data_IF_673168531787
#
_entry.id   IF_673168531787
#
_cell.length_a   1.000
_cell.length_b   1.000
_cell.length_c   1.000
_cell.angle_alpha   90.00
_cell.angle_beta   90.00
_cell.angle_gamma   90.00
#
_symmetry.space_group_name_H-M   'P 1'
#
loop_
_entity.id
_entity.type
_entity.pdbx_description
1 polymer ?
#
# COMPACT_ATOMS: atom_id res chain seq x y z
N UNK A 1 56.68 -7.76 7.81
CA UNK A 1 56.50 -5.88 8.39
C UNK A 1 57.35 -5.84 7.20
N UNK A 2 57.04 -4.12 6.95
CA UNK A 2 55.59 -3.63 6.85
C UNK A 2 55.67 -2.71 5.03
N UNK A 3 55.08 -2.34 4.77
CA UNK A 3 54.77 -0.94 4.13
C UNK A 3 53.19 -0.37 4.19
N UNK A 4 52.65 0.19 5.07
CA UNK A 4 51.63 1.37 4.94
C UNK A 4 52.28 2.31 4.59
N UNK A 5 52.09 3.18 3.40
CA UNK A 5 51.76 4.66 2.97
C UNK A 5 50.61 4.78 1.97
N UNK A 6 49.66 6.00 2.46
CA UNK A 6 48.86 6.49 1.50
C UNK A 6 48.77 7.11 0.55
N UNK A 7 48.15 7.55 -0.70
CA UNK A 7 48.06 9.06 -0.70
C UNK A 7 46.69 8.94 -1.72
N UNK A 8 45.35 9.58 -0.73
CA UNK A 8 44.60 10.39 -1.86
C UNK A 8 44.90 10.89 -3.23
N UNK A 9 44.18 10.99 -4.41
CA UNK A 9 44.22 12.07 -5.11
C UNK A 9 43.41 11.59 -6.14
N UNK A 10 41.86 12.01 -6.20
CA UNK A 10 41.57 12.41 -7.63
C UNK A 10 41.49 12.21 -9.00
N UNK A 11 40.50 11.29 -9.21
CA UNK A 11 39.71 11.45 -10.75
C UNK A 11 38.09 11.31 -10.47
N UNK A 12 37.46 12.11 -9.97
CA UNK A 12 36.37 11.91 -11.33
C UNK A 12 36.08 11.42 -12.29
N UNK A 13 35.13 10.02 -12.40
CA UNK A 13 35.02 9.93 -13.49
C UNK A 13 33.19 10.19 -13.78
N UNK A 14 32.97 11.12 -14.14
CA UNK A 14 31.25 11.24 -14.22
C UNK A 14 30.73 9.93 -15.26
N UNK A 15 30.01 9.05 -14.87
CA UNK A 15 28.74 8.44 -16.30
C UNK A 15 27.76 8.36 -15.37
N UNK A 16 27.39 10.05 -15.66
CA UNK A 16 25.58 9.48 -16.12
C UNK A 16 24.97 8.37 -17.12
N UNK A 17 24.64 7.36 -16.49
CA UNK A 17 24.19 6.18 -17.48
C UNK A 17 22.76 7.05 -16.62
N UNK A 18 21.86 7.70 -17.42
CA UNK A 18 20.85 8.42 -18.01
C UNK A 18 19.62 7.22 -18.82
N UNK A 19 19.91 6.09 -18.08
CA UNK A 19 18.72 5.02 -18.64
C UNK A 19 17.12 5.96 -18.59
N UNK A 20 17.03 6.69 -19.69
CA UNK A 20 15.23 7.04 -19.78
C UNK A 20 14.70 5.93 -19.35
N UNK A 21 14.14 5.22 -18.05
CA UNK A 21 12.69 4.67 -18.21
C UNK A 21 11.62 5.25 -19.28
N UNK A 22 11.65 5.06 -19.90
CA UNK A 22 10.20 4.52 -20.71
C UNK A 22 8.90 4.49 -20.04
N UNK A 23 8.96 5.20 -19.42
CA UNK A 23 7.19 4.69 -18.48
C UNK A 23 5.86 4.68 -19.58
N UNK A 24 5.65 3.60 -20.03
CA UNK A 24 4.27 3.55 -20.62
C UNK A 24 2.90 3.65 -19.26
N UNK A 25 2.76 4.99 -18.78
CA UNK A 25 1.78 4.99 -17.93
C UNK A 25 0.24 5.51 -18.98
N UNK A 26 -0.53 4.21 -18.22
CA UNK A 26 -1.86 4.80 -18.60
C UNK A 26 -2.82 4.01 -17.62
N UNK A 27 -2.48 3.50 -16.63
CA UNK A 27 -3.64 2.81 -15.21
C UNK A 27 -3.19 3.29 -13.91
N UNK A 28 -1.91 2.64 -13.28
CA UNK A 28 -1.50 2.84 -12.32
C UNK A 28 -0.73 4.41 -11.77
N UNK A 29 -0.71 5.25 -12.87
CA UNK A 29 -0.29 6.58 -12.86
C UNK A 29 -1.77 7.30 -12.10
N UNK A 30 -2.88 7.73 -12.26
CA UNK A 30 -3.65 8.25 -12.09
C UNK A 30 -4.15 7.94 -10.71
N UNK A 31 -4.30 6.23 -10.54
CA UNK A 31 -4.58 5.97 -8.60
C UNK A 31 -3.25 5.67 -8.04
N UNK A 32 -2.04 6.01 -8.35
CA UNK A 32 -1.18 6.39 -7.25
C UNK A 32 -0.61 8.34 -7.59
N UNK A 33 -1.08 8.73 -8.27
CA UNK A 33 -1.07 10.61 -8.41
C UNK A 33 -2.56 10.69 -7.44
N UNK A 34 -3.37 9.86 -7.40
CA UNK A 34 -4.83 10.31 -6.53
C UNK A 34 -4.38 9.90 -5.16
N UNK A 35 -3.63 8.82 -4.76
CA UNK A 35 -3.24 8.16 -3.96
C UNK A 35 -2.31 9.09 -3.17
N UNK A 36 -0.96 9.96 -3.83
CA UNK A 36 -0.13 10.62 -3.41
C UNK A 36 -1.17 12.05 -3.01
N UNK A 37 -1.96 11.99 -3.40
CA UNK A 37 -2.74 13.53 -3.44
C UNK A 37 -3.60 13.59 -2.41
N UNK A 38 -4.08 12.39 -2.27
CA UNK A 38 -5.23 12.08 -1.01
C UNK A 38 -4.06 11.92 -0.07
N UNK A 39 -3.30 11.36 0.47
CA UNK A 39 -1.40 11.03 1.28
C UNK A 39 -1.23 12.62 1.06
N UNK A 40 -0.87 13.75 0.32
CA UNK A 40 -0.92 14.98 0.46
C UNK A 40 -1.97 15.82 1.34
N UNK A 41 -3.04 15.45 0.86
CA UNK A 41 -4.14 16.14 1.39
C UNK A 41 -4.57 16.08 2.52
N UNK A 42 -4.52 14.49 2.94
CA UNK A 42 -4.46 14.39 4.36
C UNK A 42 -3.28 14.66 5.22
N UNK A 43 -2.30 14.39 4.75
CA UNK A 43 -0.90 15.39 5.50
C UNK A 43 -0.94 16.79 5.36
N UNK A 44 -1.46 17.46 4.00
CA UNK A 44 -2.06 18.89 4.50
C UNK A 44 -3.00 19.33 5.38
N UNK A 45 -3.96 18.71 5.82
CA UNK A 45 -4.95 18.30 6.70
C UNK A 45 -4.54 18.44 7.82
N UNK A 46 -3.63 17.42 8.29
CA UNK A 46 -2.88 17.20 9.35
C UNK A 46 -1.72 18.61 9.79
N UNK A 47 -1.32 18.95 8.56
CA UNK A 47 -0.10 19.78 8.86
C UNK A 47 -1.17 21.25 9.09
N UNK A 48 -2.18 21.01 8.56
CA UNK A 48 -3.59 22.45 9.09
C UNK A 48 -3.88 21.98 10.37
N UNK A 49 -4.38 21.45 10.64
CA UNK A 49 -4.93 21.05 12.50
C UNK A 49 -3.74 21.42 13.39
N UNK A 50 -2.44 20.62 12.73
CA UNK A 50 -0.75 21.21 13.59
C UNK A 50 -1.02 22.85 13.43
N UNK A 51 -1.18 23.33 12.22
CA UNK A 51 -1.23 24.83 12.01
C UNK A 51 -1.95 25.60 12.73
N UNK A 52 -3.39 25.25 12.97
CA UNK A 52 -4.24 25.49 13.74
C UNK A 52 -4.32 25.43 15.57
N UNK A 53 -3.46 24.77 15.40
CA UNK A 53 -3.36 24.94 17.01
C UNK A 53 -2.37 24.97 17.12
N UNK A 54 -0.98 25.45 16.28
CA UNK A 54 0.14 26.50 16.53
C UNK A 54 -0.59 27.54 16.43
N UNK A 55 -1.20 28.30 15.63
CA UNK A 55 -2.00 29.62 15.63
C UNK A 55 -2.62 30.35 16.65
N UNK A 56 -3.61 28.75 17.55
CA UNK A 56 -4.19 29.14 18.68
C UNK A 56 -2.78 29.09 19.90
N UNK A 57 -2.02 28.91 19.66
CA UNK A 57 -1.03 28.61 20.86
C UNK A 57 0.67 29.48 20.01
N UNK A 58 0.31 30.82 20.12
CA UNK A 58 1.06 31.84 19.15
C UNK A 58 2.74 31.37 19.77
N UNK A 59 3.80 32.55 19.31
CA UNK A 59 5.07 32.13 19.35
C UNK A 59 6.00 31.81 19.94
N UNK A 60 5.86 31.45 21.12
CA UNK A 60 6.41 30.12 22.00
C UNK A 60 6.50 28.89 21.43
N UNK A 61 5.60 28.32 20.46
CA UNK A 61 6.06 27.20 19.63
C UNK A 61 6.94 27.34 18.59
N UNK A 62 7.02 27.99 18.06
CA UNK A 62 7.42 28.40 17.01
C UNK A 62 9.42 28.53 17.49
N UNK A 63 9.60 29.29 18.79
CA UNK A 63 10.86 28.99 19.18
C UNK A 63 11.02 27.99 19.64
N UNK A 64 10.35 26.35 19.94
CA UNK A 64 10.57 25.49 20.16
C UNK A 64 11.54 24.29 19.37
N UNK A 65 11.36 24.72 18.24
CA UNK A 65 11.54 24.16 16.80
C UNK A 65 13.42 24.01 17.01
N UNK A 66 13.80 25.74 17.47
CA UNK A 66 15.07 25.96 17.21
C UNK A 66 15.43 25.86 18.61
N UNK A 67 14.84 25.56 19.78
CA UNK A 67 15.35 25.61 21.29
C UNK A 67 14.90 24.09 22.24
N UNK A 68 14.86 23.02 21.27
CA UNK A 68 14.02 21.95 21.82
C UNK A 68 14.41 21.58 23.25
N UNK A 69 16.26 21.84 23.42
CA UNK A 69 16.49 21.79 25.00
C UNK A 69 16.60 22.75 26.13
N UNK A 70 16.08 24.01 25.58
CA UNK A 70 15.74 24.68 26.61
C UNK A 70 14.24 25.26 26.97
N UNK A 71 13.30 24.96 25.88
CA UNK A 71 11.66 25.44 26.83
C UNK A 71 11.30 23.70 26.98
N UNK A 72 11.92 22.47 26.81
CA UNK A 72 11.75 21.74 27.70
C UNK A 72 12.12 21.72 29.04
N UNK A 73 12.74 21.94 29.38
CA UNK A 73 13.36 22.71 30.89
C UNK A 73 12.45 23.59 31.49
N UNK A 74 11.36 24.31 30.93
CA UNK A 74 10.80 24.89 31.73
C UNK A 74 9.30 23.98 31.78
N UNK A 75 8.96 23.18 30.80
CA UNK A 75 7.39 22.39 31.27
C UNK A 75 7.98 20.65 32.24
N UNK A 76 8.58 21.52 33.27
CA UNK A 76 8.76 19.99 34.12
C UNK A 76 7.50 19.66 34.84
N UNK A 77 7.22 18.27 34.93
CA UNK A 77 6.51 17.54 34.98
C UNK A 77 6.15 15.94 34.34
N UNK A 78 4.84 15.74 34.57
CA UNK A 78 4.22 14.40 33.99
C UNK A 78 3.98 15.00 32.17
N UNK A 79 3.95 16.27 32.09
CA UNK A 79 3.33 16.02 30.88
C UNK A 79 4.60 16.46 30.09
N UNK A 80 5.76 17.01 30.50
CA UNK A 80 7.10 17.17 29.82
C UNK A 80 7.91 15.49 30.03
N UNK A 81 7.62 14.51 30.46
CA UNK A 81 8.10 13.00 30.20
C UNK A 81 7.50 12.28 28.86
N UNK A 82 5.57 13.39 28.90
CA UNK A 82 5.18 12.58 27.69
C UNK A 82 5.14 13.06 26.29
N UNK A 83 5.88 14.30 26.21
CA UNK A 83 6.20 15.03 25.08
C UNK A 83 7.83 14.35 24.49
N UNK A 84 8.45 14.28 26.04
CA UNK A 84 9.92 13.59 25.53
C UNK A 84 9.48 12.31 24.86
N UNK A 85 8.99 11.37 26.11
CA UNK A 85 8.86 9.83 24.85
C UNK A 85 8.17 10.25 23.46
N UNK A 86 7.23 11.08 23.35
CA UNK A 86 6.57 11.02 21.83
C UNK A 86 7.77 11.42 21.17
N UNK A 87 8.43 12.34 21.83
CA UNK A 87 9.80 12.93 20.27
C UNK A 87 10.82 11.88 20.37
N UNK A 88 11.32 10.99 21.34
CA UNK A 88 11.72 9.78 21.18
C UNK A 88 11.66 9.11 20.52
N UNK A 89 10.36 8.75 20.23
CA UNK A 89 9.93 7.64 19.26
C UNK A 89 9.70 8.40 17.73
N UNK A 90 9.51 9.66 17.43
CA UNK A 90 9.32 10.24 16.22
C UNK A 90 10.49 9.31 15.38
N UNK A 91 12.07 9.47 15.64
CA UNK A 91 12.90 9.06 14.45
C UNK A 91 12.76 7.68 14.57
N UNK A 92 12.82 6.72 15.05
CA UNK A 92 12.60 5.58 14.67
C UNK A 92 11.15 5.17 13.91
N UNK A 93 10.12 4.87 14.87
CA UNK A 93 8.98 5.13 13.85
C UNK A 93 8.69 5.69 12.09
N UNK A 94 9.59 6.91 11.71
CA UNK A 94 10.08 7.24 10.58
C UNK A 94 10.96 6.17 10.09
N UNK A 95 11.76 6.16 10.73
CA UNK A 95 12.70 5.05 9.93
C UNK A 95 12.22 3.44 9.57
N UNK A 96 11.20 2.90 10.47
CA UNK A 96 10.76 1.65 10.14
C UNK A 96 9.34 1.48 9.10
N UNK A 97 8.57 3.00 9.42
CA UNK A 97 7.52 2.71 8.56
C UNK A 97 8.35 3.27 6.94
N UNK A 98 9.35 3.80 6.45
CA UNK A 98 9.83 3.68 5.63
C UNK A 98 10.20 2.65 4.92
N UNK A 99 10.97 1.66 5.87
CA UNK A 99 11.57 0.05 5.97
C UNK A 99 10.46 -0.23 5.07
N UNK A 100 9.58 -0.11 6.43
CA UNK A 100 8.01 -1.15 6.10
C UNK A 100 6.97 -0.72 4.22
N UNK A 101 7.39 0.80 4.43
CA UNK A 101 6.90 0.92 2.66
C UNK A 101 7.60 0.18 1.53
N UNK A 102 9.00 0.44 2.06
CA UNK A 102 9.77 -0.23 0.68
C UNK A 102 10.01 -2.16 0.59
N UNK A 103 9.17 -2.76 1.69
CA UNK A 103 9.09 -4.06 2.14
C UNK A 103 7.93 -4.45 1.28
N UNK A 104 6.80 -3.47 1.79
CA UNK A 104 5.74 -3.65 1.09
C UNK A 104 5.32 -3.86 -0.23
N UNK A 105 6.48 -2.61 -1.20
CA UNK A 105 6.91 -2.64 -2.54
C UNK A 105 7.15 -3.95 -3.07
N UNK A 106 8.09 -4.24 -2.50
CA UNK A 106 8.55 -5.86 -3.22
C UNK A 106 7.64 -6.89 -2.74
N UNK A 107 6.71 -7.06 -1.58
CA UNK A 107 5.58 -7.81 -1.65
C UNK A 107 4.83 -7.80 -3.06
N UNK A 108 4.29 -6.27 -2.97
CA UNK A 108 3.43 -6.14 -3.96
C UNK A 108 4.00 -6.57 -5.43
N UNK A 109 4.60 -6.47 -5.60
CA UNK A 109 5.51 -6.75 -6.69
C UNK A 109 5.83 -7.89 -6.98
N UNK A 110 6.19 -8.84 -5.66
CA UNK A 110 6.60 -10.34 -5.74
C UNK A 110 5.24 -11.27 -6.26
N UNK A 111 3.86 -10.78 -5.59
CA UNK A 111 2.68 -11.53 -5.39
C UNK A 111 2.32 -10.90 -6.28
N UNK A 112 2.27 -10.45 -7.70
CA UNK A 112 1.85 -9.83 -9.13
C UNK A 112 0.41 -9.01 -8.77
N UNK A 113 0.62 -8.39 -7.15
CA UNK A 113 -0.82 -7.48 -6.78
C UNK A 113 -1.32 -6.25 -7.79
N UNK A 114 -0.21 -5.96 -8.98
CA UNK A 114 -0.70 -5.47 -9.93
C UNK A 114 -2.01 -5.76 -10.78
N UNK A 115 -2.70 -5.02 -11.36
CA UNK A 115 -3.80 -5.60 -12.45
C UNK A 115 -3.07 -6.12 -13.73
N UNK A 116 -3.56 -7.05 -14.20
CA UNK A 116 -3.63 -7.73 -15.25
C UNK A 116 -3.12 -7.33 -16.19
N UNK A 117 -2.48 -7.17 -17.34
CA UNK A 117 -2.36 -6.16 -18.70
C UNK A 117 -3.64 -6.72 -19.65
N UNK A 118 -3.98 -5.55 -20.73
CA UNK A 118 -4.84 -6.35 -21.31
C UNK A 118 -5.17 -7.61 -22.22
N UNK A 119 -3.94 -7.53 -22.87
CA UNK A 119 -4.05 -9.02 -23.82
C UNK A 119 -4.08 -9.96 -22.26
N UNK A 120 -3.94 -10.17 -21.00
CA UNK A 120 -3.96 -11.46 -20.26
C UNK A 120 -5.42 -11.35 -19.88
N UNK A 121 -5.93 -9.67 -19.53
CA UNK A 121 -7.47 -9.96 -19.50
C UNK A 121 -8.24 -10.86 -20.64
N UNK A 122 -7.73 -10.17 -21.83
CA UNK A 122 -8.92 -10.30 -23.24
C UNK A 122 -8.71 -12.03 -23.46
N UNK A 123 -7.33 -12.90 -23.03
CA UNK A 123 -7.08 -14.39 -23.12
C UNK A 123 -7.89 -14.90 -22.46
N UNK A 124 -7.86 -14.73 -20.89
CA UNK A 124 -9.03 -14.77 -19.50
C UNK A 124 -10.88 -15.14 -19.93
N UNK A 125 -10.80 -13.76 -20.63
CA UNK A 125 -12.22 -13.72 -20.82
C UNK A 125 -12.97 -14.00 -22.25
N UNK A 126 -11.86 -14.66 -23.15
CA UNK A 126 -12.36 -14.39 -24.68
C UNK A 126 -13.20 -16.02 -24.51
N UNK A 127 -12.96 -17.14 -23.75
CA UNK A 127 -14.14 -18.11 -23.91
C UNK A 127 -15.98 -17.72 -23.64
N UNK A 128 -15.57 -16.76 -22.66
CA UNK A 128 -16.75 -16.43 -22.05
C UNK A 128 -17.37 -15.42 -23.34
N UNK A 129 -16.41 -14.22 -23.62
CA UNK A 129 -17.20 -13.70 -24.77
C UNK A 129 -17.76 -14.15 -26.51
N UNK A 130 -16.49 -14.79 -26.44
CA UNK A 130 -17.00 -16.42 -27.55
C UNK A 130 -18.35 -16.95 -27.31
N UNK A 131 -18.41 -17.50 -26.42
CA UNK A 131 -19.52 -17.97 -25.60
C UNK A 131 -21.00 -17.45 -26.08
N UNK A 132 -20.85 -15.90 -25.61
CA UNK A 132 -21.84 -14.97 -25.81
C UNK A 132 -21.97 -14.42 -27.28
N UNK A 133 -21.23 -14.65 -28.06
CA UNK A 133 -21.60 -14.12 -29.44
C UNK A 133 -22.32 -14.94 -30.65
N UNK A 134 -21.40 -16.49 -29.94
CA UNK A 134 -22.08 -18.01 -30.65
C UNK A 134 -22.29 -18.96 -29.41
N UNK A 135 -24.13 -19.06 -29.25
CA UNK A 135 -24.52 -19.55 -28.26
C UNK A 135 -24.14 -20.72 -28.54
N UNK A 136 -23.88 -21.35 -29.89
CA UNK A 136 -24.02 -22.87 -30.07
C UNK A 136 -22.43 -23.30 -29.43
N UNK A 137 -21.93 -22.30 -29.52
CA UNK A 137 -20.07 -22.39 -28.80
C UNK A 137 -20.68 -23.02 -26.94
N UNK A 138 -21.63 -22.58 -26.29
CA UNK A 138 -22.03 -22.35 -25.16
C UNK A 138 -22.32 -24.19 -24.46
N UNK A 139 -23.12 -24.61 -25.80
CA UNK A 139 -22.96 -26.00 -25.45
C UNK A 139 -22.02 -26.79 -25.21
N UNK A 140 -21.08 -26.73 -26.47
CA UNK A 140 -19.70 -27.17 -26.42
C UNK A 140 -18.38 -27.06 -25.45
N UNK A 141 -18.94 -25.62 -24.87
CA UNK A 141 -18.01 -25.02 -23.95
C UNK A 141 -18.23 -25.64 -22.52
N UNK A 142 -17.25 -26.09 -22.24
CA UNK A 142 -17.29 -26.72 -20.54
C UNK A 142 -16.96 -25.46 -19.72
N UNK A 143 -18.16 -24.71 -19.79
CA UNK A 143 -18.17 -23.55 -18.57
C UNK A 143 -18.71 -24.28 -17.38
N UNK A 144 -17.80 -24.82 -16.47
CA UNK A 144 -18.06 -25.37 -15.30
C UNK A 144 -19.08 -26.59 -15.14
N UNK A 145 -19.16 -27.33 -15.68
CA UNK A 145 -20.10 -28.33 -15.63
C UNK A 145 -20.44 -29.01 -14.51
N UNK A 146 -21.02 -29.43 -13.22
CA UNK A 146 -21.59 -29.82 -12.17
C UNK A 146 -20.59 -31.16 -12.34
N UNK A 147 -20.75 -31.86 -12.94
CA UNK A 147 -20.30 -33.35 -12.84
C UNK A 147 -18.60 -33.56 -13.42
N UNK A 148 -17.85 -32.12 -13.90
CA UNK A 148 -16.86 -32.52 -14.14
C UNK A 148 -16.13 -31.62 -12.83
N UNK A 149 -16.96 -30.74 -12.23
CA UNK A 149 -16.62 -30.13 -10.44
C UNK A 149 -16.09 -31.23 -9.48
N UNK A 150 -17.43 -31.82 -9.65
CA UNK A 150 -17.69 -33.26 -8.57
C UNK A 150 -16.34 -33.90 -8.99
N UNK A 151 -16.38 -34.70 -10.68
CA UNK A 151 -15.23 -35.21 -10.78
C UNK A 151 -13.94 -35.20 -9.89
N UNK A 152 -13.74 -33.43 -10.33
CA UNK A 152 -11.79 -32.81 -9.97
C UNK A 152 -12.32 -33.23 -8.68
N UNK A 153 -12.88 -32.75 -7.63
CA UNK A 153 -13.16 -32.89 -6.20
C UNK A 153 -13.06 -34.23 -5.98
N UNK A 154 -13.90 -34.65 -5.89
CA UNK A 154 -13.64 -36.37 -5.58
C UNK A 154 -12.33 -36.94 -5.77
N UNK A 155 -11.39 -36.50 -7.18
CA UNK A 155 -10.36 -36.84 -7.57
C UNK A 155 -8.59 -36.05 -6.98
N UNK A 156 -9.27 -34.97 -6.65
CA UNK A 156 -8.36 -34.18 -6.12
C UNK A 156 -7.36 -34.04 -4.83
N UNK A 157 -6.13 -34.26 -4.76
CA UNK A 157 -5.68 -34.11 -3.39
C UNK A 157 -5.89 -33.32 -2.17
N UNK A 158 -5.86 -33.77 -1.29
CA UNK A 158 -5.81 -33.05 -0.18
C UNK A 158 -5.18 -31.24 -0.09
N UNK A 159 -3.78 -31.49 -1.06
CA UNK A 159 -3.09 -30.49 -1.08
C UNK A 159 -3.85 -29.92 -1.88
N UNK A 160 -4.86 -29.79 -3.28
CA UNK A 160 -5.20 -29.07 -4.27
C UNK A 160 -6.39 -28.37 -3.66
N UNK A 161 -7.16 -29.12 -2.76
CA UNK A 161 -8.01 -28.79 -1.88
C UNK A 161 -8.09 -27.69 -1.70
N UNK A 162 -6.70 -27.65 -0.65
CA UNK A 162 -6.43 -26.67 0.55
C UNK A 162 -5.99 -25.37 0.01
N UNK A 163 -5.29 -25.52 -1.22
CA UNK A 163 -4.98 -24.45 -2.11
C UNK A 163 -6.60 -24.09 -2.54
N UNK A 164 -7.30 -24.74 -3.17
CA UNK A 164 -8.31 -23.85 -3.65
C UNK A 164 -9.25 -23.63 -2.84
N UNK A 165 -9.22 -23.76 -1.18
CA UNK A 165 -9.69 -23.25 -0.26
C UNK A 165 -8.95 -21.91 0.57
N UNK A 166 -7.84 -22.07 0.10
CA UNK A 166 -7.00 -20.54 0.88
C UNK A 166 -6.95 -19.27 -0.78
N UNK A 167 -7.34 -20.01 -1.90
CA UNK A 167 -7.59 -18.93 -2.48
C UNK A 167 -8.91 -18.42 -2.75
N UNK A 168 -9.91 -19.38 -2.66
CA UNK A 168 -10.96 -18.76 -2.47
C UNK A 168 -11.35 -17.89 -1.05
N UNK A 169 -10.84 -18.16 -0.13
CA UNK A 169 -10.96 -17.16 1.00
C UNK A 169 -9.94 -16.03 0.61
N UNK A 170 -8.98 -16.05 -0.46
CA UNK A 170 -8.38 -14.49 -0.74
C UNK A 170 -8.95 -14.38 -1.69
N UNK A 171 -9.68 -14.70 -2.00
CA UNK A 171 -10.58 -14.02 -3.37
C UNK A 171 -11.87 -13.09 -2.33
N UNK A 172 -12.18 -13.81 -1.81
CA UNK A 172 -13.68 -13.24 -0.63
C UNK A 172 -12.75 -12.18 0.21
N UNK A 173 -11.86 -12.32 0.68
CA UNK A 173 -11.14 -11.45 1.54
C UNK A 173 -10.86 -9.84 0.52
N UNK A 174 -10.34 -10.27 -0.78
CA UNK A 174 -10.15 -9.00 -1.30
C UNK A 174 -11.65 -8.20 -1.73
N UNK A 175 -12.53 -9.13 -1.81
CA UNK A 175 -13.99 -8.35 -2.24
C UNK A 175 -14.40 -7.83 -0.98
N UNK A 176 -14.17 -8.25 -0.07
CA UNK A 176 -14.62 -7.50 1.34
C UNK A 176 -13.59 -6.17 1.57
N UNK A 177 -12.60 -6.05 1.08
CA UNK A 177 -11.37 -4.61 1.08
C UNK A 177 -12.23 -4.20 0.07
N UNK A 178 -12.87 -4.30 -1.11
CA UNK A 178 -13.33 -3.93 -2.25
C UNK A 178 -14.86 -3.17 -1.49
N UNK A 179 -15.09 -3.79 -0.99
CA UNK A 179 -16.39 -3.15 -0.33
C UNK A 179 -15.98 -2.06 0.70
N UNK A 180 -15.03 -2.06 1.26
CA UNK A 180 -14.75 -1.14 3.08
C UNK A 180 -14.26 0.01 1.90
N UNK A 181 -13.72 -0.06 0.69
CA UNK A 181 -13.04 0.97 -0.38
C UNK A 181 -14.18 1.55 -0.87
N UNK A 182 -15.18 0.70 -1.21
CA UNK A 182 -16.63 1.43 -1.52
C UNK A 182 -17.48 2.04 -0.92
N UNK A 183 -17.49 1.73 0.14
CA UNK A 183 -18.05 2.46 1.00
C UNK A 183 -17.18 3.52 2.26
N UNK A 184 -16.12 3.10 1.73
CA UNK A 184 -15.16 4.24 2.50
C UNK A 184 -15.82 4.20 4.35
N UNK A 185 -15.39 3.18 4.46
CA UNK A 185 -15.48 2.78 6.36
C UNK A 185 -15.34 1.39 6.19
N UNK A 186 -14.70 1.24 7.30
CA UNK A 186 -14.43 0.01 8.35
C UNK A 186 -15.29 -0.98 8.61
N UNK A 187 -16.28 -0.46 9.09
CA UNK A 187 -17.11 -1.15 10.58
C UNK A 187 -18.31 -0.73 9.81
N UNK A 188 -19.13 -2.02 9.05
CA UNK A 188 -20.64 -1.06 8.75
C UNK A 188 -21.06 -0.09 7.53
N UNK A 189 -22.22 -0.12 7.27
CA UNK A 189 -22.56 1.37 6.75
C UNK A 189 -22.77 2.12 7.88
N UNK A 190 -22.38 3.59 6.74
CA UNK A 190 -22.95 4.86 8.14
C UNK A 190 -24.68 5.10 7.75
N UNK A 191 -24.91 4.71 8.75
CA UNK A 191 -26.50 5.38 9.19
C UNK A 191 -27.02 3.69 9.37
N UNK A 192 -26.97 2.93 9.82
CA UNK A 192 -27.48 1.67 10.38
C UNK A 192 -28.49 2.49 11.50
N UNK A 193 -29.83 2.19 11.65
CA UNK A 193 -30.30 2.85 13.12
C UNK A 193 -30.19 1.69 14.02
N UNK A 194 -29.65 2.28 15.15
CA UNK A 194 -30.03 1.12 16.26
C UNK A 194 -31.12 0.45 16.52
N UNK A 195 -31.41 -0.89 16.39
CA UNK A 195 -32.42 -1.40 16.65
C UNK A 195 -33.04 -0.78 18.42
N UNK A 196 -33.60 0.18 18.51
CA UNK A 196 -34.48 0.68 20.28
C UNK A 196 -35.34 -0.66 20.34
#
# INVERSE_FOLDING_TARGET
MPATASRAVLRQSQFLVRRTAVRHASSTSEAASKASESASSAASKASEGLSKVTSSAGPAIAGAAQNAGSALRKIGGRTGKVIAFVDSMIPPTLYYSKVGIELSKLIFRGQNMSPPNLATFQSYFQPLINGFRNPATLKNANFVSPSQIVARVRNANKKEIALAGVTAAEVIGFFTVGEMIGRMNIVGYRGHAEHH
#
